data_IF_235169788938
#
_entry.id   IF_235169788938
#
_cell.length_a   1.000
_cell.length_b   1.000
_cell.length_c   1.000
_cell.angle_alpha   90.00
_cell.angle_beta   90.00
_cell.angle_gamma   90.00
#
_symmetry.space_group_name_H-M   'P 1'
#
loop_
_entity.id
_entity.type
_entity.pdbx_description
1 polymer ?
#
# COMPACT_ATOMS: atom_id res chain seq x y z
N UNK A 1 15.49 -3.98 -10.83
CA UNK A 1 15.03 -5.22 -12.23
C UNK A 1 14.13 -6.16 -11.32
N UNK A 2 13.31 -6.67 -11.79
CA UNK A 2 12.82 -7.89 -11.29
C UNK A 2 13.34 -8.87 -11.94
N UNK A 3 12.65 -10.13 -11.33
CA UNK A 3 13.89 -11.39 -11.64
C UNK A 3 13.57 -12.05 -13.26
N UNK A 4 12.71 -11.92 -14.01
CA UNK A 4 12.17 -11.61 -15.55
C UNK A 4 12.92 -10.37 -15.97
N UNK A 5 13.67 -9.58 -15.39
CA UNK A 5 14.62 -8.80 -16.13
C UNK A 5 14.10 -7.25 -17.07
N UNK A 6 12.72 -6.97 -15.54
CA UNK A 6 12.00 -5.42 -16.28
C UNK A 6 12.45 -4.36 -15.32
N UNK A 7 12.68 -3.49 -15.82
CA UNK A 7 13.31 -2.43 -15.34
C UNK A 7 11.95 -1.79 -14.74
N UNK A 8 11.45 -1.15 -13.36
CA UNK A 8 10.83 -0.46 -12.75
C UNK A 8 10.92 0.85 -12.96
N UNK A 9 9.72 1.81 -13.14
CA UNK A 9 10.55 3.51 -12.36
C UNK A 9 10.10 3.20 -11.15
N UNK A 10 10.54 3.96 -10.29
CA UNK A 10 9.76 4.73 -9.12
C UNK A 10 10.70 6.01 -8.39
N UNK A 11 9.92 6.02 -7.15
CA UNK A 11 10.79 7.19 -6.19
C UNK A 11 10.77 6.34 -4.50
N UNK A 12 11.73 7.55 -4.26
CA UNK A 12 12.26 7.10 -2.64
C UNK A 12 11.76 8.58 -1.97
N UNK A 13 10.93 8.76 -1.52
CA UNK A 13 10.92 10.46 -0.56
C UNK A 13 11.91 10.13 0.89
N UNK A 14 12.83 10.82 1.08
CA UNK A 14 13.62 10.08 2.59
C UNK A 14 13.32 11.22 3.46
N UNK A 15 12.97 11.20 4.82
CA UNK A 15 13.26 12.07 5.66
C UNK A 15 14.91 12.52 5.64
N UNK A 16 14.96 14.09 6.29
CA UNK A 16 15.80 14.54 5.78
C UNK A 16 16.57 14.38 7.81
N UNK A 17 16.24 13.73 8.60
CA UNK A 17 16.16 13.22 9.68
C UNK A 17 16.26 11.49 9.65
N UNK A 18 16.05 11.09 11.56
CA UNK A 18 15.94 10.10 11.31
C UNK A 18 14.90 8.89 10.31
N UNK A 19 15.21 8.22 9.77
CA UNK A 19 14.01 7.17 9.32
C UNK A 19 13.53 6.26 10.28
N UNK A 20 11.68 6.70 10.68
CA UNK A 20 11.70 6.00 11.99
C UNK A 20 11.08 4.43 11.69
N UNK A 21 10.12 4.83 10.12
CA UNK A 21 10.16 3.33 9.47
C UNK A 21 10.10 3.88 7.67
N UNK A 22 9.86 2.94 7.13
CA UNK A 22 9.60 2.61 5.86
C UNK A 22 8.37 2.27 5.27
N UNK A 23 7.62 2.58 4.26
CA UNK A 23 6.29 2.65 3.54
C UNK A 23 6.75 2.08 2.03
N UNK A 24 6.36 0.92 1.51
CA UNK A 24 5.91 0.52 0.09
C UNK A 24 5.08 0.59 -0.09
N UNK A 25 4.80 1.63 -1.30
CA UNK A 25 3.14 1.79 -1.67
C UNK A 25 2.86 0.70 -2.87
N UNK A 26 1.64 -0.14 -3.24
CA UNK A 26 1.12 -0.52 -4.30
C UNK A 26 0.03 0.34 -4.92
N UNK A 27 0.12 0.63 -6.03
CA UNK A 27 -0.98 1.57 -6.54
C UNK A 27 -2.11 0.95 -7.12
N UNK A 28 -3.02 1.34 -7.10
CA UNK A 28 -4.62 0.84 -7.75
C UNK A 28 -4.22 0.60 -9.08
N UNK A 29 -5.57 -0.15 -9.53
CA UNK A 29 -5.56 -0.75 -11.13
C UNK A 29 -4.90 0.26 -12.64
N UNK A 30 -4.03 -0.41 -12.76
CA UNK A 30 -3.15 0.85 -14.38
C UNK A 30 -3.84 0.69 -15.27
N UNK A 31 -5.50 -0.12 -15.50
CA UNK A 31 -6.29 0.31 -16.37
C UNK A 31 -7.50 1.02 -16.19
N UNK A 32 -7.60 1.48 -14.48
CA UNK A 32 -8.08 2.58 -14.42
C UNK A 32 -7.14 3.94 -14.36
N UNK A 33 -6.08 3.51 -15.09
CA UNK A 33 -5.51 5.15 -14.13
C UNK A 33 -4.48 5.27 -13.07
N UNK A 34 -4.44 3.96 -12.16
CA UNK A 34 -3.89 4.24 -11.38
C UNK A 34 -2.50 3.99 -11.79
N UNK A 35 -1.40 4.46 -11.03
CA UNK A 35 -0.08 4.73 -10.95
C UNK A 35 0.64 5.09 -9.37
N UNK A 36 2.14 4.81 -9.43
CA UNK A 36 2.79 5.37 -8.52
C UNK A 36 1.97 6.71 -7.93
N UNK A 37 1.97 8.18 -8.56
CA UNK A 37 1.66 9.38 -8.21
C UNK A 37 0.32 9.19 -8.13
N UNK A 38 -0.92 8.03 -8.13
CA UNK A 38 -1.95 8.19 -7.26
C UNK A 38 -2.38 9.06 -6.09
N UNK A 39 -3.58 9.63 -5.77
CA UNK A 39 -2.68 11.13 -4.89
C UNK A 39 -2.66 10.77 -3.61
N UNK A 40 -3.37 9.83 -2.90
CA UNK A 40 -2.81 9.38 -1.56
C UNK A 40 -1.33 9.25 -1.54
N UNK A 41 -0.44 8.09 -2.61
CA UNK A 41 0.62 8.27 -2.50
C UNK A 41 1.70 9.08 -2.77
N UNK A 42 1.26 10.15 -3.72
CA UNK A 42 1.87 11.37 -3.49
C UNK A 42 2.01 12.63 -2.66
N UNK A 43 1.08 12.62 -2.03
CA UNK A 43 0.67 12.89 -1.22
C UNK A 43 1.40 12.27 0.62
N UNK A 44 0.99 11.25 0.56
CA UNK A 44 1.75 10.42 1.28
C UNK A 44 3.93 10.80 1.37
N UNK A 45 4.22 10.89 0.07
CA UNK A 45 5.43 10.85 0.26
C UNK A 45 6.06 12.06 -0.04
N UNK A 46 5.10 13.37 -0.07
CA UNK A 46 5.33 14.81 -0.29
C UNK A 46 5.55 14.84 1.64
N UNK A 47 4.23 14.42 2.03
CA UNK A 47 4.34 15.04 3.63
C UNK A 47 4.98 14.25 4.53
N UNK A 48 4.66 12.72 4.70
CA UNK A 48 5.01 11.88 5.82
C UNK A 48 6.20 11.66 6.03
N UNK A 49 7.38 11.94 4.73
CA UNK A 49 9.22 12.30 4.97
C UNK A 49 9.09 13.37 6.43
N UNK A 50 8.53 14.81 6.10
CA UNK A 50 9.20 15.75 6.98
C UNK A 50 8.24 16.13 8.44
N UNK A 51 6.94 14.74 8.57
CA UNK A 51 5.86 15.21 9.06
C UNK A 51 6.10 14.05 10.42
N UNK A 52 6.62 13.17 9.55
CA UNK A 52 6.76 11.54 10.81
C UNK A 52 7.81 10.99 10.63
N UNK A 53 9.00 11.24 9.83
CA UNK A 53 9.91 10.60 9.72
C UNK A 53 9.65 9.26 8.87
N UNK A 54 8.85 9.05 8.40
CA UNK A 54 8.40 8.06 7.04
C UNK A 54 9.06 8.02 5.83
N UNK A 55 9.89 7.17 5.78
CA UNK A 55 10.41 7.10 4.38
C UNK A 55 9.46 6.21 3.00
N UNK A 56 9.17 6.91 2.41
CA UNK A 56 7.81 6.23 1.11
C UNK A 56 8.52 6.04 0.52
N UNK A 57 8.32 4.84 -0.12
CA UNK A 57 8.77 4.16 -1.42
C UNK A 57 7.35 4.08 -2.70
N UNK A 58 7.39 4.62 -3.92
CA UNK A 58 6.07 4.11 -4.97
C UNK A 58 6.79 4.11 -5.73
N UNK A 59 6.29 3.19 -6.39
CA UNK A 59 6.98 2.22 -8.09
C UNK A 59 5.59 2.20 -8.87
N UNK A 60 6.20 1.95 -10.04
CA UNK A 60 5.28 1.78 -11.02
C UNK A 60 5.34 0.19 -11.56
N UNK A 61 4.23 -0.68 -11.32
CA UNK A 61 4.03 -1.88 -11.92
C UNK A 61 4.62 -1.95 -13.01
N UNK A 62 4.83 -3.01 -14.02
CA UNK A 62 5.08 -3.68 -15.07
C UNK A 62 3.52 -2.50 -16.12
N UNK A 63 4.31 -1.75 -17.09
CA UNK A 63 3.89 -1.82 -17.91
C UNK A 63 2.70 -0.32 -17.61
N UNK A 64 3.35 0.07 -16.25
CA UNK A 64 2.23 1.61 -16.03
C UNK A 64 3.47 2.81 -16.17
N UNK A 65 2.56 3.91 -16.80
CA UNK A 65 3.22 4.90 -16.63
C UNK A 65 2.82 6.01 -15.98
N UNK A 66 3.54 6.97 -15.14
CA UNK A 66 3.46 8.24 -14.38
C UNK A 66 4.29 9.53 -15.01
N UNK A 67 4.31 10.40 -14.29
CA UNK A 67 5.01 11.73 -15.35
C UNK A 67 6.90 11.26 -14.82
N UNK A 68 7.24 10.19 -13.95
CA UNK A 68 8.50 10.22 -13.96
C UNK A 68 8.99 8.86 -14.84
N UNK A 69 7.96 8.33 -15.57
CA UNK A 69 8.33 7.44 -16.72
C UNK A 69 7.69 5.69 -16.84
N UNK A 70 7.58 5.17 -17.76
CA UNK A 70 6.86 4.01 -17.97
C UNK A 70 7.84 3.10 -17.12
N UNK A 71 7.30 1.98 -16.45
CA UNK A 71 7.89 0.63 -16.14
C UNK A 71 7.92 -0.06 -17.78
N UNK A 72 9.14 -1.12 -17.91
CA UNK A 72 9.07 -2.14 -19.27
C UNK A 72 7.72 -2.90 -18.30
N UNK A 73 7.84 -4.07 -19.40
CA UNK A 73 6.93 -4.88 -19.57
C UNK A 73 5.52 -4.62 -20.17
N UNK A 74 4.29 -5.68 -19.35
CA UNK A 74 2.75 -4.82 -19.66
C UNK A 74 1.95 -5.82 -18.32
N UNK A 75 1.02 -5.11 -18.47
CA UNK A 75 0.07 -5.21 -16.98
C UNK A 75 -0.51 -6.69 -17.37
N UNK A 76 -0.19 -7.57 -16.28
CA UNK A 76 -0.49 -8.90 -15.99
C UNK A 76 -1.49 -9.12 -15.23
N UNK A 77 -2.86 -8.55 -14.81
CA UNK A 77 -3.72 -8.66 -14.11
C UNK A 77 -3.31 -9.27 -12.95
N UNK A 78 -2.34 -8.80 -12.13
CA UNK A 78 -1.87 -9.26 -10.77
C UNK A 78 -1.09 -10.84 -11.05
N UNK A 79 -0.73 -11.19 -11.92
CA UNK A 79 0.13 -12.33 -12.04
C UNK A 79 1.56 -12.19 -12.19
N UNK A 80 1.88 -11.66 -13.02
CA UNK A 80 3.51 -10.65 -13.64
C UNK A 80 3.60 -10.09 -12.39
N UNK A 81 2.92 -9.11 -11.34
CA UNK A 81 3.31 -8.11 -10.97
C UNK A 81 3.77 -8.55 -9.20
N UNK A 82 3.53 -10.23 -9.27
CA UNK A 82 4.22 -10.55 -8.40
C UNK A 82 5.99 -10.66 -8.24
N UNK A 83 6.62 -10.38 -9.30
CA UNK A 83 8.14 -10.60 -9.44
C UNK A 83 8.45 -8.99 -9.41
N UNK A 84 7.48 -7.87 -9.67
CA UNK A 84 7.39 -6.74 -9.20
C UNK A 84 7.38 -5.99 -8.33
N UNK A 85 6.59 -6.72 -6.94
CA UNK A 85 6.52 -6.56 -5.87
C UNK A 85 7.52 -7.29 -4.95
N UNK A 86 8.05 -8.63 -5.20
CA UNK A 86 9.54 -9.00 -5.16
C UNK A 86 10.33 -8.41 -4.93
N UNK A 87 10.65 -7.67 -6.17
CA UNK A 87 11.77 -6.54 -6.65
C UNK A 87 11.91 -5.72 -5.67
N UNK A 88 10.61 -4.87 -5.80
CA UNK A 88 10.37 -3.62 -4.62
C UNK A 88 10.73 -3.88 -3.31
N UNK A 89 10.57 -5.25 -2.91
CA UNK A 89 10.96 -5.74 -1.57
C UNK A 89 12.24 -5.50 -1.64
N UNK A 90 13.20 -6.36 -2.23
CA UNK A 90 14.09 -7.13 -2.02
C UNK A 90 15.12 -5.40 -2.05
N UNK A 91 14.66 -4.28 -3.11
CA UNK A 91 15.10 -3.11 -3.49
C UNK A 91 15.37 -2.27 -1.69
N UNK A 92 14.37 -2.64 -1.63
CA UNK A 92 14.14 -2.06 0.10
C UNK A 92 14.73 -2.58 0.73
N UNK A 93 15.11 -3.57 1.21
CA UNK A 93 16.05 -4.70 1.85
C UNK A 93 17.56 -4.62 1.88
N UNK A 94 17.59 -4.73 0.32
CA UNK A 94 18.86 -4.94 -0.37
C UNK A 94 19.76 -3.96 -0.83
N UNK A 95 19.22 -2.43 -1.16
CA UNK A 95 19.79 -1.64 -1.80
C UNK A 95 19.62 -0.34 -0.63
N UNK A 96 18.06 -0.09 -0.47
CA UNK A 96 17.90 1.12 0.61
C UNK A 96 18.04 0.75 2.27
N UNK A 97 18.16 -0.39 2.62
CA UNK A 97 19.09 -1.22 3.86
C UNK A 97 17.61 -0.60 5.32
N UNK A 98 16.73 -0.72 4.44
CA UNK A 98 15.37 -0.74 5.25
C UNK A 98 15.40 -1.37 6.54
N UNK A 99 14.98 -1.04 7.83
CA UNK A 99 14.80 -1.45 9.22
C UNK A 99 13.50 -2.45 9.30
N UNK A 100 12.37 -1.31 9.43
CA UNK A 100 11.55 -1.55 9.36
C UNK A 100 10.20 -1.31 8.03
N UNK A 101 9.95 -2.04 7.32
CA UNK A 101 8.99 -1.98 5.92
C UNK A 101 7.55 -2.17 6.42
N UNK A 102 6.72 -1.83 5.81
CA UNK A 102 5.41 -1.65 6.37
C UNK A 102 5.09 -1.55 4.92
N UNK A 103 4.38 -2.46 3.96
CA UNK A 103 3.84 -2.53 2.75
C UNK A 103 2.10 -1.87 2.80
N UNK A 104 1.50 -0.90 1.99
CA UNK A 104 0.11 -0.24 1.59
C UNK A 104 -0.04 -0.56 0.65
N UNK A 105 -1.50 -1.16 0.23
CA UNK A 105 -1.80 -1.44 -1.13
C UNK A 105 -3.15 -0.40 -1.21
N UNK A 106 -3.70 -0.27 -2.47
CA UNK A 106 -4.73 1.15 -2.74
C UNK A 106 -5.55 -0.07 -4.15
N UNK A 107 -6.71 -0.43 -3.91
CA UNK A 107 -7.63 -1.05 -4.63
C UNK A 107 -6.47 -2.26 -5.03
N UNK A 108 -6.51 -2.46 -6.45
CA UNK A 108 -5.37 -3.65 -7.13
C UNK A 108 -4.48 -3.68 -6.08
N UNK A 109 -3.81 -2.30 -5.77
CA UNK A 109 -2.75 -2.75 -5.06
C UNK A 109 -2.78 -3.65 -3.48
N UNK A 110 -4.19 -4.18 -2.61
CA UNK A 110 -4.48 -4.46 -1.90
C UNK A 110 -4.20 -6.20 -1.93
N UNK A 111 -4.59 -6.48 -3.56
CA UNK A 111 -4.65 -7.94 -3.92
C UNK A 111 -3.43 -8.14 -4.10
N UNK A 112 -2.47 -7.51 -4.61
CA UNK A 112 -1.04 -7.74 -4.50
C UNK A 112 -0.49 -7.66 -3.24
N UNK A 113 -0.42 -6.64 -2.46
CA UNK A 113 0.06 -6.53 -1.06
C UNK A 113 -0.35 -7.94 -0.66
N UNK A 114 -1.46 -8.71 -0.56
CA UNK A 114 -2.35 -9.95 0.29
C UNK A 114 -1.19 -11.00 -0.52
N UNK A 115 -0.89 -10.96 -1.63
CA UNK A 115 -0.84 -12.21 -2.63
C UNK A 115 0.90 -12.08 -2.43
N UNK A 116 1.50 -11.48 -2.54
CA UNK A 116 3.07 -11.43 -2.47
C UNK A 116 3.66 -10.48 -1.65
N UNK A 117 3.08 -9.65 -0.87
CA UNK A 117 4.24 -9.07 0.37
C UNK A 117 3.97 -9.86 1.51
N UNK A 118 4.43 -11.56 1.43
CA UNK A 118 4.60 -12.29 2.28
C UNK A 118 5.81 -12.77 2.89
N UNK A 119 6.77 -11.84 2.55
CA UNK A 119 8.19 -11.81 2.73
C UNK A 119 8.07 -11.13 4.10
N UNK A 120 8.81 -12.55 4.87
CA UNK A 120 8.96 -12.26 6.61
C UNK A 120 9.42 -11.19 7.19
N UNK A 121 10.30 -10.15 6.48
CA UNK A 121 10.79 -9.27 6.36
C UNK A 121 9.90 -7.79 6.25
N UNK A 122 8.85 -7.85 6.05
CA UNK A 122 7.61 -7.67 5.94
C UNK A 122 6.93 -6.68 7.55
N UNK A 123 6.90 -5.99 7.85
CA UNK A 123 6.23 -6.13 9.05
C UNK A 123 4.89 -6.02 9.48
N UNK A 124 4.42 -5.61 8.21
CA UNK A 124 3.27 -5.25 8.17
C UNK A 124 2.28 -4.92 7.02
N UNK A 125 0.54 -5.09 6.84
CA UNK A 125 -0.15 -4.27 5.60
C UNK A 125 -0.91 -3.57 6.17
N UNK A 126 -1.06 -2.33 5.06
CA UNK A 126 -2.41 -1.54 5.44
C UNK A 126 -2.96 -1.60 3.85
N UNK A 127 -4.43 -2.11 3.75
CA UNK A 127 -5.34 -2.03 2.92
C UNK A 127 -6.18 -1.09 2.55
N UNK A 128 -6.38 -0.10 1.71
CA UNK A 128 -7.11 1.27 1.15
C UNK A 128 -7.82 0.56 0.39
N UNK A 129 -9.33 0.31 0.99
CA UNK A 129 -10.52 -0.14 -0.14
C UNK A 129 -9.96 -1.15 -1.15
N UNK A 130 -9.94 -2.33 0.10
CA UNK A 130 -10.05 -3.51 -0.93
C UNK A 130 -10.78 -4.25 -1.44
N UNK A 131 -10.59 -4.56 -2.79
CA UNK A 131 -11.95 -5.19 -3.75
C UNK A 131 -11.66 -6.48 -3.09
N UNK A 132 -11.08 -7.25 -3.84
CA UNK A 132 -10.35 -8.38 -3.20
C UNK A 132 -10.96 -9.22 -4.38
N UNK A 133 -11.11 -9.27 -5.33
CA UNK A 133 -10.72 -10.08 -6.86
C UNK A 133 -9.83 -10.45 -7.41
N UNK A 134 -8.82 -10.45 -6.53
CA UNK A 134 -7.49 -11.55 -6.65
C UNK A 134 -6.84 -12.47 -5.79
N UNK A 135 -7.58 -12.38 -4.69
CA UNK A 135 -6.68 -12.19 -3.54
C UNK A 135 -7.95 -14.11 -3.14
N UNK A 136 -7.71 -15.37 -3.14
CA UNK A 136 -7.96 -16.63 -2.52
C UNK A 136 -8.08 -16.70 -1.76
N UNK A 137 -9.17 -17.39 -0.85
CA UNK A 137 -9.03 -17.61 0.69
C UNK A 137 -7.56 -18.49 1.30
N UNK A 138 -7.27 -18.99 0.72
CA UNK A 138 -5.35 -19.89 0.99
C UNK A 138 -4.97 -18.87 1.09
N UNK A 139 -4.78 -17.73 0.72
CA UNK A 139 -4.16 -16.12 0.90
C UNK A 139 -4.55 -15.95 2.45
N UNK A 140 -5.60 -15.49 2.12
CA UNK A 140 -6.29 -15.19 4.05
C UNK A 140 -5.74 -16.28 4.97
N UNK A 141 -6.07 -17.28 4.58
CA UNK A 141 -5.33 -18.05 5.81
C UNK A 141 -3.76 -18.22 6.03
N UNK A 142 -3.55 -17.84 5.29
CA UNK A 142 -1.98 -17.56 5.15
C UNK A 142 -2.17 -16.64 6.39
N UNK A 143 -2.43 -15.65 5.87
CA UNK A 143 -2.40 -14.05 7.04
C UNK A 143 -3.20 -14.78 8.00
N UNK A 144 -4.05 -15.22 8.48
CA UNK A 144 -4.81 -15.72 9.27
C UNK A 144 -3.77 -15.75 10.52
N UNK A 145 -2.82 -17.15 9.63
CA UNK A 145 -2.16 -17.89 10.66
C UNK A 145 -0.93 -16.98 11.00
N UNK A 146 -0.63 -16.36 10.23
CA UNK A 146 0.42 -15.27 10.17
C UNK A 146 0.64 -13.97 11.51
N UNK A 147 1.52 -13.70 11.80
CA UNK A 147 1.47 -12.78 13.34
C UNK A 147 1.93 -11.94 13.39
N UNK A 148 2.15 -11.01 12.24
CA UNK A 148 2.20 -9.39 11.44
C UNK A 148 0.79 -9.00 11.91
N UNK A 149 0.95 -7.84 11.81
CA UNK A 149 -0.45 -6.90 12.09
C UNK A 149 -1.11 -6.86 9.86
N UNK A 150 -2.35 -6.72 10.37
CA UNK A 150 -3.04 -6.13 8.99
C UNK A 150 -4.20 -5.28 9.17
N UNK A 151 -4.35 -4.02 8.70
CA UNK A 151 -5.57 -3.62 8.91
C UNK A 151 -5.90 -2.66 7.89
N UNK A 152 -7.35 -3.18 7.46
CA UNK A 152 -8.16 -2.67 6.24
C UNK A 152 -8.74 -1.24 6.60
N UNK A 153 -8.69 -0.40 5.90
CA UNK A 153 -9.66 0.90 5.82
C UNK A 153 -10.46 0.91 4.44
N UNK A 154 -11.94 0.28 5.25
CA UNK A 154 -12.80 0.10 4.24
C UNK A 154 -13.82 1.20 4.02
N UNK A 155 -14.01 1.79 2.94
CA UNK A 155 -14.71 3.21 2.62
C UNK A 155 -16.34 2.56 2.74
N UNK A 156 -17.47 3.52 3.47
CA UNK A 156 -18.73 3.29 3.76
C UNK A 156 -19.33 2.65 2.16
N UNK A 157 -19.31 3.83 1.63
CA UNK A 157 -19.50 3.93 0.08
C UNK A 157 -18.79 3.26 -0.93
N UNK A 158 -18.11 2.01 -0.51
CA UNK A 158 -17.32 1.71 -1.27
C UNK A 158 -18.10 0.76 -3.07
N UNK A 159 -17.72 0.86 -3.93
CA UNK A 159 -18.54 0.33 -4.70
C UNK A 159 -18.21 -1.28 -5.21
N UNK A 160 -16.67 -1.16 -4.84
CA UNK A 160 -16.30 -2.85 -4.63
C UNK A 160 -16.77 -3.84 -3.68
N UNK A 161 -16.34 -3.36 -2.42
CA UNK A 161 -16.66 -4.13 -1.00
C UNK A 161 -16.80 -3.12 -0.08
N UNK A 162 -18.42 -3.13 0.44
CA UNK A 162 -18.44 -2.36 1.45
C UNK A 162 -18.13 -2.85 2.54
N UNK A 163 -18.52 -2.16 3.72
CA UNK A 163 -17.98 -2.42 5.21
C UNK A 163 -18.66 -3.69 5.09
N UNK A 164 -20.19 -4.09 5.14
CA UNK A 164 -21.07 -5.19 5.16
C UNK A 164 -20.45 -6.30 4.52
N UNK A 165 -20.05 -6.36 3.47
CA UNK A 165 -19.40 -7.04 2.38
C UNK A 165 -18.35 -7.64 2.96
N UNK A 166 -16.99 -6.79 3.23
CA UNK A 166 -15.76 -7.04 3.78
C UNK A 166 -15.82 -7.84 4.76
N UNK A 167 -16.66 -7.76 5.95
CA UNK A 167 -16.81 -8.23 7.62
C UNK A 167 -17.02 -9.80 6.89
N UNK A 168 -18.23 -9.86 5.50
CA UNK A 168 -18.17 -11.50 5.04
C UNK A 168 -16.95 -12.11 4.75
N UNK A 169 -16.61 -11.57 3.49
CA UNK A 169 -15.29 -11.74 2.72
C UNK A 169 -13.96 -12.10 3.34
N UNK A 170 -13.53 -11.24 4.78
CA UNK A 170 -12.70 -11.49 5.60
C UNK A 170 -12.95 -12.21 6.93
N UNK A 171 -13.97 -13.06 6.57
CA UNK A 171 -14.47 -14.12 7.76
C UNK A 171 -13.83 -14.99 8.27
N UNK A 172 -13.05 -15.34 7.01
CA UNK A 172 -11.40 -16.53 7.13
C UNK A 172 -10.47 -16.04 7.71
N UNK A 173 -9.87 -14.86 8.13
CA UNK A 173 -9.47 -14.04 8.59
C UNK A 173 -9.79 -12.74 10.03
N UNK A 174 -10.38 -13.31 11.05
CA UNK A 174 -11.21 -12.90 12.07
C UNK A 174 -9.71 -11.98 12.73
N UNK A 175 -8.52 -12.55 12.63
CA UNK A 175 -7.65 -11.28 13.05
C UNK A 175 -7.38 -10.33 12.36
N UNK A 176 -7.73 -10.08 11.28
CA UNK A 176 -7.51 -8.30 10.42
C UNK A 176 -8.10 -7.29 11.37
N UNK A 177 -7.62 -6.62 11.62
CA UNK A 177 -8.43 -5.06 12.05
C UNK A 177 -8.93 -4.33 10.67
N UNK A 178 -10.14 -4.64 10.64
CA UNK A 178 -11.15 -4.10 9.99
C UNK A 178 -12.01 -2.70 10.42
N UNK A 179 -12.03 -1.55 9.49
CA UNK A 179 -11.90 -0.21 10.06
C UNK A 179 -12.88 0.43 9.27
N UNK A 180 -14.20 0.44 9.04
CA UNK A 180 -15.26 0.85 8.28
C UNK A 180 -14.51 2.37 8.40
N UNK A 181 -14.98 3.28 7.08
CA UNK A 181 -14.45 5.16 7.36
C UNK A 181 -15.81 5.65 6.57
N UNK A 182 -16.76 6.09 7.47
CA UNK A 182 -17.77 6.85 7.00
C UNK A 182 -17.22 8.08 6.03
N UNK A 183 -18.50 8.06 5.34
CA UNK A 183 -18.53 9.01 4.14
C UNK A 183 -18.00 9.02 2.92
N UNK A 184 -16.75 7.89 3.36
CA UNK A 184 -15.73 8.02 2.21
C UNK A 184 -16.49 6.51 1.08
N UNK A 185 -15.36 7.53 -0.45
CA UNK A 185 -15.85 6.64 -1.13
C UNK A 185 -14.32 5.32 -1.77
N UNK A 186 -14.59 5.05 -2.49
CA UNK A 186 -12.85 3.67 -3.09
C UNK A 186 -11.70 4.65 -3.31
N UNK A 187 -12.05 6.08 -3.72
CA UNK A 187 -10.71 6.60 -4.35
C UNK A 187 -10.30 8.25 -3.24
N UNK A 188 -10.93 8.05 -1.92
CA UNK A 188 -11.04 8.55 -0.72
C UNK A 188 -10.11 10.51 -1.33
N UNK A 189 -11.57 10.63 -2.40
CA UNK A 189 -11.67 11.68 -2.75
C UNK A 189 -11.86 13.05 -2.00
N UNK A 190 -10.89 14.38 -1.48
CA UNK A 190 -10.94 14.93 -1.04
C UNK A 190 -9.88 15.01 0.14
N UNK A 191 -9.76 16.67 0.32
CA UNK A 191 -8.66 16.62 1.80
C UNK A 191 -8.51 15.94 3.13
N UNK A 192 -9.86 15.95 3.20
CA UNK A 192 -10.13 15.43 5.28
C UNK A 192 -9.68 13.70 5.02
N UNK A 193 -10.41 13.21 3.82
CA UNK A 193 -10.20 11.84 3.78
C UNK A 193 -8.24 11.15 3.27
N UNK A 194 -7.80 12.04 2.77
CA UNK A 194 -6.15 12.15 2.40
C UNK A 194 -5.63 12.24 3.93
N UNK A 195 -5.97 13.74 5.18
CA UNK A 195 -5.14 13.47 6.08
C UNK A 195 -5.69 12.48 6.94
N UNK A 196 -6.66 12.09 6.87
CA UNK A 196 -7.35 10.77 7.41
C UNK A 196 -6.65 9.47 7.19
N UNK A 197 -6.25 8.97 6.59
CA UNK A 197 -5.59 7.92 5.91
C UNK A 197 -4.07 8.41 5.83
N UNK A 198 -3.11 8.93 6.14
CA UNK A 198 -2.01 9.97 6.15
C UNK A 198 -1.76 9.15 7.54
N UNK A 199 -2.70 9.87 8.11
CA UNK A 199 -3.03 9.98 9.95
C UNK A 199 -3.07 8.21 10.38
N UNK A 200 -3.86 7.55 9.80
CA UNK A 200 -3.94 6.33 10.40
C UNK A 200 -2.62 5.54 9.76
N UNK A 201 -1.99 5.41 8.97
CA UNK A 201 -0.70 5.19 8.38
C UNK A 201 0.45 5.47 9.29
N UNK A 202 0.49 7.04 9.65
CA UNK A 202 1.59 7.36 10.82
C UNK A 202 0.82 6.65 12.23
N UNK A 203 -0.26 6.65 12.47
CA UNK A 203 -0.50 5.60 13.61
C UNK A 203 0.53 4.13 13.94
N UNK A 204 0.15 3.71 12.40
CA UNK A 204 0.57 1.74 12.60
C UNK A 204 2.18 2.06 12.24
N UNK A 205 2.88 3.25 11.81
CA UNK A 205 4.06 2.99 11.80
C UNK A 205 5.36 3.90 12.81
N UNK A 206 4.28 5.14 12.92
CA UNK A 206 5.35 6.04 13.93
C UNK A 206 4.35 6.94 14.64
N UNK A 207 3.95 6.37 15.32
CA UNK A 207 2.98 7.22 16.33
C UNK A 207 3.22 7.68 17.40
N UNK A 208 4.22 8.73 17.01
CA UNK A 208 4.82 9.33 18.03
C UNK A 208 4.96 10.97 16.95
N UNK A 209 4.58 10.32 15.81
CA UNK A 209 4.98 11.71 14.91
C UNK A 209 3.00 11.78 14.69
N UNK A 210 2.15 11.99 15.57
CA UNK A 210 0.89 12.25 15.53
C UNK A 210 0.50 12.79 16.72
N UNK A 211 -0.34 14.09 16.29
CA UNK A 211 -1.13 14.42 15.37
C UNK A 211 -0.22 14.61 14.05
N UNK A 212 -0.88 14.50 13.16
CA UNK A 212 -0.11 15.46 11.85
C UNK A 212 -0.82 16.58 12.02
N UNK A 213 0.21 17.83 10.91
CA UNK A 213 -0.29 18.86 10.95
C UNK A 213 -0.81 18.44 9.98
N UNK A 214 -2.50 20.06 9.76
CA UNK A 214 -3.26 19.92 8.89
C UNK A 214 -2.69 20.59 7.31
N UNK A 215 -1.63 22.14 7.50
CA UNK A 215 -0.75 22.29 6.72
C UNK A 215 0.55 21.85 6.86
N UNK A 216 0.98 21.83 5.55
CA UNK A 216 2.12 22.30 5.68
C UNK A 216 3.18 23.35 5.20
#
# INVERSE_FOLDING_TARGET
MTSDELTLVGEVATPLGEITASLLCLHPNPTGGGMMDSHIFKKAANRLPAMAGIQVIRFNTRGTSSEAGTSEGAYDHGVGESEDVTAAINYCFETLKVKTLWVVGWSFGTDLALCYAKDPRVAGLILLSPPMQRTPDNVLEFWQNDSRPVVAYVPEHDEYLNPEQAVERFKIFPRLNLIPIPGAKHLWVGEPFVHLILSEITKQLAPQGLPLPIEI
#
